data_IF_677235680079
#
_entry.id   IF_677235680079
#
_cell.length_a   1.000
_cell.length_b   1.000
_cell.length_c   1.000
_cell.angle_alpha   90.00
_cell.angle_beta   90.00
_cell.angle_gamma   90.00
#
_symmetry.space_group_name_H-M   'P 1'
#
loop_
_entity.id
_entity.type
_entity.pdbx_description
1 polymer ?
#
# COMPACT_ATOMS: atom_id res chain seq x y z
N UNK A 1 -6.72 7.66 -74.59
CA UNK A 1 -5.64 6.93 -74.41
C UNK A 1 -4.53 7.39 -73.27
N UNK A 2 -4.43 6.51 -72.24
CA UNK A 2 -4.15 5.15 -71.55
C UNK A 2 -5.10 5.16 -70.54
N UNK A 3 -5.34 4.18 -70.14
CA UNK A 3 -5.85 3.57 -68.78
C UNK A 3 -5.06 3.19 -67.74
N UNK A 4 -4.56 3.67 -66.86
CA UNK A 4 -4.24 2.36 -65.57
C UNK A 4 -4.95 2.77 -64.32
N UNK A 5 -5.68 2.24 -64.63
CA UNK A 5 -6.47 1.57 -62.64
C UNK A 5 -5.08 1.20 -61.70
N UNK A 6 -5.02 1.90 -60.70
CA UNK A 6 -4.64 1.29 -59.22
C UNK A 6 -5.31 1.34 -58.65
N UNK A 7 -6.05 0.46 -58.31
CA UNK A 7 -6.69 0.46 -56.57
C UNK A 7 -5.64 0.23 -55.61
N UNK A 8 -5.66 1.18 -54.91
CA UNK A 8 -5.38 0.90 -53.16
C UNK A 8 -5.89 0.51 -52.39
N UNK A 9 -6.43 -0.86 -52.03
CA UNK A 9 -6.95 -0.98 -51.10
C UNK A 9 -6.73 -0.75 -49.83
N UNK A 10 -6.73 0.19 -49.18
CA UNK A 10 -6.11 0.26 -47.66
C UNK A 10 -6.56 -0.30 -46.88
N UNK A 11 -6.40 -1.48 -46.58
CA UNK A 11 -6.85 -2.21 -45.90
C UNK A 11 -6.59 -1.66 -44.41
N UNK A 12 -7.67 -1.01 -44.00
CA UNK A 12 -7.71 -0.64 -42.19
C UNK A 12 -7.89 -1.27 -41.75
N UNK A 13 -6.81 -1.70 -41.21
CA UNK A 13 -6.39 -2.47 -39.99
C UNK A 13 -7.11 -1.68 -38.30
N UNK A 14 -8.30 -2.14 -38.47
CA UNK A 14 -9.35 -1.79 -37.48
C UNK A 14 -9.09 -3.22 -36.24
N UNK A 15 -7.92 -2.90 -35.90
CA UNK A 15 -8.38 -3.32 -33.55
C UNK A 15 -7.17 -3.14 -33.69
N UNK A 16 -6.92 -2.09 -32.65
CA UNK A 16 -6.66 -2.03 -31.47
C UNK A 16 -7.62 -1.32 -30.50
N UNK A 17 -8.45 -1.55 -29.88
CA UNK A 17 -9.12 -0.91 -28.89
C UNK A 17 -8.37 -1.39 -27.54
N UNK A 18 -7.43 -0.37 -27.57
CA UNK A 18 -6.51 0.39 -26.58
C UNK A 18 -7.38 0.52 -25.39
N UNK A 19 -7.96 -0.40 -24.77
CA UNK A 19 -8.43 -0.36 -23.84
C UNK A 19 -8.40 0.27 -22.52
N UNK A 20 -8.82 1.65 -22.38
CA UNK A 20 -8.36 2.94 -21.43
C UNK A 20 -8.91 1.83 -20.00
N UNK A 21 -8.02 1.14 -19.71
CA UNK A 21 -7.93 1.10 -18.18
C UNK A 21 -6.75 1.12 -17.54
N UNK A 22 -6.24 2.36 -17.36
CA UNK A 22 -5.49 2.73 -16.15
C UNK A 22 -6.17 2.39 -15.40
N UNK A 23 -6.36 1.15 -14.75
CA UNK A 23 -6.63 0.88 -12.98
C UNK A 23 -5.12 1.32 -11.81
N UNK A 24 -5.25 3.31 -12.27
CA UNK A 24 -4.91 3.47 -10.95
C UNK A 24 -5.94 2.53 -9.83
N UNK A 25 -4.84 1.97 -9.70
CA UNK A 25 -4.96 1.38 -7.95
C UNK A 25 -4.87 2.71 -7.41
N UNK A 26 -5.26 2.96 -6.70
CA UNK A 26 -4.79 4.33 -5.74
C UNK A 26 -4.11 3.29 -4.96
N UNK A 27 -3.25 2.56 -4.75
CA UNK A 27 -2.42 1.57 -3.55
C UNK A 27 -2.22 3.29 -2.50
N UNK A 28 -3.14 3.48 -2.21
CA UNK A 28 -2.80 3.77 -0.86
C UNK A 28 -2.24 2.56 -0.30
N UNK A 29 -0.99 1.96 -0.91
CA UNK A 29 0.19 2.51 0.25
C UNK A 29 -0.57 3.46 1.10
N UNK A 30 -0.64 3.73 2.31
CA UNK A 30 -0.09 4.11 3.46
C UNK A 30 0.83 4.18 3.31
N UNK A 31 2.25 5.26 2.89
CA UNK A 31 2.94 5.57 3.18
C UNK A 31 2.99 4.86 4.63
N UNK A 32 3.64 3.78 5.17
CA UNK A 32 3.89 2.87 6.35
C UNK A 32 5.61 3.26 6.35
N UNK A 33 5.59 4.28 6.04
CA UNK A 33 6.88 5.47 7.00
C UNK A 33 5.57 5.76 8.39
N UNK A 34 5.03 4.73 8.44
CA UNK A 34 4.53 5.00 10.17
C UNK A 34 6.13 4.06 10.78
N UNK A 35 7.34 4.49 10.53
CA UNK A 35 8.28 4.77 11.85
C UNK A 35 7.37 4.19 12.66
N UNK A 36 7.49 3.13 13.50
CA UNK A 36 6.81 3.12 14.76
C UNK A 36 7.28 4.37 15.57
N UNK A 37 6.65 4.83 16.73
CA UNK A 37 7.28 5.89 17.31
C UNK A 37 7.01 5.41 19.13
N UNK A 38 6.66 4.40 19.39
CA UNK A 38 6.61 3.97 20.68
C UNK A 38 7.96 3.43 20.87
N UNK A 39 9.14 4.15 22.11
CA UNK A 39 10.28 3.55 22.46
C UNK A 39 9.95 1.94 22.74
N UNK A 40 11.17 1.08 22.89
CA UNK A 40 10.96 -0.02 23.91
C UNK A 40 11.32 0.72 24.92
N UNK A 41 10.35 -0.58 25.85
CA UNK A 41 10.39 -0.31 27.10
C UNK A 41 8.85 0.38 27.58
N UNK A 42 7.85 1.39 26.54
CA UNK A 42 7.22 2.12 26.83
C UNK A 42 5.78 1.29 26.42
N UNK A 43 4.89 2.33 26.89
CA UNK A 43 3.68 1.60 26.90
C UNK A 43 2.99 1.53 25.12
N UNK A 44 2.58 0.29 25.04
CA UNK A 44 1.78 0.53 23.56
C UNK A 44 0.60 -0.18 24.07
N UNK A 45 -0.28 -0.65 24.78
CA UNK A 45 -1.62 -1.38 24.42
C UNK A 45 -1.90 -1.03 26.34
N UNK A 46 -3.30 -1.31 26.44
CA UNK A 46 -3.86 -1.47 27.91
C UNK A 46 -5.32 -0.64 28.04
N UNK A 47 -5.77 -0.96 29.74
CA UNK A 47 -6.65 -0.47 29.73
C UNK A 47 -6.45 1.43 30.22
N UNK A 48 -7.10 2.06 29.16
CA UNK A 48 -6.81 3.76 29.01
C UNK A 48 -5.96 4.17 27.81
N UNK A 49 -5.35 2.97 26.94
CA UNK A 49 -4.63 3.17 25.48
C UNK A 49 -5.06 3.69 24.62
N UNK A 50 -4.80 4.51 24.41
CA UNK A 50 -5.76 5.16 22.84
C UNK A 50 -4.45 5.63 21.71
N UNK A 51 -3.45 5.34 21.79
CA UNK A 51 -2.18 5.78 20.87
C UNK A 51 -2.23 4.26 20.29
N UNK A 52 -0.93 4.14 19.18
CA UNK A 52 -0.50 3.04 18.60
C UNK A 52 -0.40 2.00 19.10
N UNK A 53 -0.22 0.69 19.04
CA UNK A 53 0.27 -0.40 19.03
C UNK A 53 1.53 -0.69 18.54
N UNK A 54 2.28 0.39 17.46
CA UNK A 54 3.07 0.03 16.68
C UNK A 54 5.00 0.12 17.75
N UNK A 55 5.46 -0.62 17.69
CA UNK A 55 6.65 -0.54 18.96
C UNK A 55 8.01 0.00 17.55
N UNK A 56 8.71 1.32 17.90
CA UNK A 56 9.44 1.87 17.30
C UNK A 56 11.03 0.20 16.80
N UNK A 57 11.39 -0.69 17.59
CA UNK A 57 12.37 -1.12 17.49
C UNK A 57 11.03 -2.42 16.50
N UNK A 58 11.70 -3.06 15.16
CA UNK A 58 10.74 -4.10 14.90
C UNK A 58 11.11 -5.53 15.12
N UNK A 59 12.31 -5.62 16.12
CA UNK A 59 12.31 -6.67 17.29
C UNK A 59 11.29 -7.11 18.27
N UNK A 60 11.31 -5.32 18.39
CA UNK A 60 10.26 -5.68 19.89
C UNK A 60 9.08 -5.42 19.72
N UNK A 61 8.07 -6.61 20.35
CA UNK A 61 6.46 -6.67 20.24
C UNK A 61 5.62 -6.08 21.48
N UNK A 62 4.76 -5.21 21.34
CA UNK A 62 3.82 -5.30 22.21
C UNK A 62 3.27 -6.25 22.83
N UNK A 63 3.36 -6.27 23.91
CA UNK A 63 3.64 -7.75 24.78
C UNK A 63 2.89 -7.11 26.22
N UNK A 64 2.60 -8.39 26.89
CA UNK A 64 2.04 -7.96 28.48
C UNK A 64 3.00 -7.76 29.34
N UNK A 65 3.31 -6.53 29.92
CA UNK A 65 4.18 -6.21 30.99
C UNK A 65 3.93 -7.16 32.26
N UNK A 66 5.27 -8.13 32.70
CA UNK A 66 5.18 -9.16 33.69
C UNK A 66 4.93 -8.60 35.21
N UNK A 67 4.96 -7.09 34.83
CA UNK A 67 5.05 -6.11 36.90
C UNK A 67 3.67 -6.81 37.17
N UNK A 68 2.73 -7.22 37.01
CA UNK A 68 1.35 -7.04 37.40
C UNK A 68 0.15 -6.15 36.75
N UNK A 69 0.73 -4.82 35.96
CA UNK A 69 0.06 -4.11 35.60
C UNK A 69 -0.87 -4.53 34.31
N UNK A 70 -1.80 -3.85 33.94
CA UNK A 70 -2.85 -4.36 33.00
C UNK A 70 -2.65 -3.24 31.95
N UNK A 71 -1.15 -3.24 31.74
CA UNK A 71 -1.04 -2.62 30.60
C UNK A 71 0.61 -3.57 29.67
N UNK A 72 0.78 -3.19 28.35
CA UNK A 72 0.97 -3.54 27.05
C UNK A 72 2.34 -2.88 26.91
N UNK A 73 3.66 -3.36 27.00
CA UNK A 73 4.77 -2.73 26.52
C UNK A 73 5.78 -3.34 25.48
N UNK A 74 6.40 -2.47 24.82
CA UNK A 74 7.29 -2.58 23.51
C UNK A 74 8.62 -3.35 24.21
N UNK A 75 8.26 -4.79 24.18
CA UNK A 75 9.31 -5.80 24.31
C UNK A 75 9.63 -7.57 23.49
#
# INVERSE_FOLDING_TARGET
>A
MRIFALAVSVAAALSTVEAARHASVHLRVHQKESSCTIPNESQCDGQNWTGSTCCADPNYECRWSDDGQSVKRCQ
#
